data_IF_581135585090
#
_entry.id   IF_581135585090
#
_cell.length_a   1.000
_cell.length_b   1.000
_cell.length_c   1.000
_cell.angle_alpha   90.00
_cell.angle_beta   90.00
_cell.angle_gamma   90.00
#
_symmetry.space_group_name_H-M   'P 1'
#
loop_
_entity.id
_entity.type
_entity.pdbx_description
1 polymer ?
#
# COMPACT_ATOMS: atom_id res chain seq x y z
N UNK A 1 1.20 34.84 5.79
CA UNK A 1 -0.24 33.97 5.82
C UNK A 1 -0.03 32.97 6.88
N UNK A 2 -0.41 32.36 7.52
CA UNK A 2 -0.46 31.07 8.27
C UNK A 2 -1.25 30.36 7.11
N UNK A 3 -0.32 29.10 6.30
CA UNK A 3 -0.97 27.91 5.87
C UNK A 3 -1.91 27.33 6.38
N UNK A 4 -3.73 27.18 6.44
CA UNK A 4 -4.38 26.73 7.12
C UNK A 4 -3.98 24.74 6.95
N UNK A 5 -3.61 24.26 7.53
CA UNK A 5 -3.26 22.71 8.24
C UNK A 5 -4.51 22.29 6.90
N UNK A 6 -2.91 21.39 5.75
CA UNK A 6 -4.47 20.57 4.66
C UNK A 6 -4.64 19.35 5.07
N UNK A 7 -5.82 18.92 5.28
CA UNK A 7 -6.94 18.19 5.79
C UNK A 7 -6.11 17.00 5.05
N UNK A 8 -5.33 16.24 5.67
CA UNK A 8 -4.25 15.38 4.95
C UNK A 8 -5.21 13.89 4.75
N UNK A 9 -5.08 12.99 3.57
CA UNK A 9 -5.81 12.12 3.17
C UNK A 9 -4.52 10.81 2.81
N UNK A 10 -4.52 10.19 3.40
CA UNK A 10 -3.74 8.71 3.71
C UNK A 10 -3.87 7.73 3.02
N UNK A 11 -3.34 6.60 2.41
CA UNK A 11 -3.48 5.80 2.01
C UNK A 11 -2.55 4.62 3.02
N UNK A 12 -2.63 3.56 3.96
CA UNK A 12 -1.88 2.83 4.49
C UNK A 12 -1.78 1.56 3.79
N UNK A 13 -0.56 1.23 2.67
CA UNK A 13 -0.72 0.49 1.54
C UNK A 13 0.45 -0.99 1.78
N UNK A 14 -0.26 -1.96 1.74
CA UNK A 14 0.47 -3.31 1.65
C UNK A 14 0.77 -3.77 0.00
N UNK A 15 1.74 -4.33 -0.28
CA UNK A 15 1.99 -4.42 -1.90
C UNK A 15 1.70 -5.92 -2.03
N UNK A 16 2.44 -7.12 -1.71
CA UNK A 16 1.26 -8.66 -1.74
C UNK A 16 -0.05 -8.60 -1.66
N UNK A 17 -0.33 -9.22 -2.73
CA UNK A 17 -1.91 -9.14 -2.42
C UNK A 17 -3.01 -8.24 -2.69
N UNK A 18 -2.11 -6.73 -2.66
CA UNK A 18 -2.91 -5.83 -3.30
C UNK A 18 -2.31 -5.20 -4.61
N UNK A 19 -0.94 -4.84 -4.61
CA UNK A 19 -0.63 -4.81 -6.17
C UNK A 19 0.25 -5.84 -6.77
N UNK A 20 0.96 -6.69 -5.76
CA UNK A 20 1.25 -8.29 -6.33
C UNK A 20 0.54 -9.40 -5.98
N UNK A 21 -0.15 -10.22 -7.05
CA UNK A 21 -0.77 -10.88 -7.12
C UNK A 21 -0.27 -12.17 -6.62
N UNK A 22 -0.47 -13.26 -5.62
CA UNK A 22 0.22 -14.12 -5.14
C UNK A 22 0.96 -15.20 -5.90
N UNK A 23 0.06 -15.41 -7.09
CA UNK A 23 0.14 -16.57 -8.07
C UNK A 23 0.91 -15.98 -9.38
N UNK A 24 1.56 -14.41 -9.22
CA UNK A 24 2.69 -13.71 -9.98
C UNK A 24 4.10 -14.26 -9.79
N UNK A 25 4.74 -14.70 -11.08
CA UNK A 25 6.07 -15.43 -10.53
C UNK A 25 6.85 -15.26 -11.83
N UNK A 26 6.75 -14.33 -12.62
CA UNK A 26 6.68 -14.02 -14.16
C UNK A 26 8.30 -13.84 -13.96
N UNK A 27 8.64 -12.58 -13.26
CA UNK A 27 10.28 -12.36 -12.41
C UNK A 27 11.40 -13.08 -12.70
N UNK A 28 10.68 -14.85 -12.48
CA UNK A 28 11.90 -15.83 -12.69
C UNK A 28 12.40 -16.16 -14.20
N UNK A 29 11.20 -15.85 -15.07
CA UNK A 29 11.53 -15.68 -16.62
C UNK A 29 12.50 -14.62 -17.26
N UNK A 30 12.98 -13.99 -16.08
CA UNK A 30 13.73 -12.63 -16.63
C UNK A 30 15.50 -12.62 -15.90
N UNK A 31 16.06 -12.07 -16.92
CA UNK A 31 17.51 -11.89 -16.41
C UNK A 31 17.63 -10.78 -15.94
N UNK A 32 17.16 -11.10 -13.88
CA UNK A 32 17.45 -9.77 -13.36
C UNK A 32 18.49 -8.75 -12.55
N UNK A 33 19.54 -9.40 -13.14
CA UNK A 33 20.96 -8.84 -12.81
C UNK A 33 21.11 -7.90 -14.41
N UNK A 34 20.49 -8.39 -15.17
CA UNK A 34 20.11 -7.00 -16.61
C UNK A 34 19.35 -6.24 -16.18
N UNK A 35 18.57 -6.29 -15.60
CA UNK A 35 17.24 -5.39 -15.10
C UNK A 35 18.15 -4.47 -14.45
N UNK A 36 18.89 -4.85 -13.38
CA UNK A 36 19.50 -3.86 -12.13
C UNK A 36 19.96 -2.85 -13.53
N UNK A 37 20.70 -2.95 -14.87
CA UNK A 37 21.61 -2.26 -14.88
C UNK A 37 20.76 -1.63 -16.08
N UNK A 38 20.04 -2.16 -16.55
CA UNK A 38 18.86 -1.38 -17.45
C UNK A 38 17.95 -0.08 -17.02
N UNK A 39 17.53 -0.42 -15.47
CA UNK A 39 17.14 0.51 -14.72
C UNK A 39 17.77 1.37 -14.20
N UNK A 40 19.11 1.42 -13.86
CA UNK A 40 20.14 2.53 -13.48
C UNK A 40 20.26 3.24 -14.64
N UNK A 41 20.42 2.74 -16.01
CA UNK A 41 20.98 3.51 -16.83
C UNK A 41 19.45 4.29 -17.75
N UNK A 42 18.23 3.69 -17.37
CA UNK A 42 17.23 4.64 -17.82
C UNK A 42 16.40 5.49 -16.99
N UNK A 43 17.10 5.20 -15.75
CA UNK A 43 16.46 6.65 -14.75
C UNK A 43 17.81 7.27 -14.40
N UNK A 44 19.18 7.20 -15.02
CA UNK A 44 20.25 7.69 -14.64
C UNK A 44 20.49 7.70 -12.82
N UNK A 45 20.68 6.57 -12.10
CA UNK A 45 20.55 6.43 -11.22
C UNK A 45 20.91 4.99 -10.82
N UNK A 46 22.71 5.22 -10.30
CA UNK A 46 23.00 3.95 -9.75
C UNK A 46 22.64 3.48 -8.80
N UNK A 47 21.67 3.72 -8.02
CA UNK A 47 20.83 3.17 -6.39
C UNK A 47 20.27 1.81 -7.28
N UNK A 48 19.73 2.31 -8.27
CA UNK A 48 19.24 0.89 -8.96
C UNK A 48 19.73 -0.48 -9.08
N UNK A 49 21.29 -0.28 -9.18
CA UNK A 49 22.40 -1.73 -8.89
C UNK A 49 22.23 -1.92 -7.67
N UNK A 50 22.17 -1.67 -6.24
CA UNK A 50 22.04 -1.58 -4.92
C UNK A 50 20.71 -2.34 -4.55
N UNK A 51 19.87 -2.24 -5.43
CA UNK A 51 18.29 -2.64 -4.67
C UNK A 51 18.32 -3.75 -5.13
N UNK A 52 17.30 -5.00 -4.01
CA UNK A 52 17.30 -5.72 -4.25
C UNK A 52 16.47 -6.70 -5.63
N UNK A 53 17.35 -7.24 -6.60
CA UNK A 53 16.95 -7.49 -8.13
C UNK A 53 15.53 -8.46 -7.85
N UNK A 54 15.25 -9.05 -6.76
CA UNK A 54 13.74 -9.72 -6.98
C UNK A 54 12.63 -8.98 -6.68
N UNK A 55 12.89 -7.98 -5.88
CA UNK A 55 11.54 -6.48 -5.54
C UNK A 55 11.62 -5.82 -7.14
N UNK A 56 12.97 -5.76 -7.45
CA UNK A 56 12.52 -4.38 -8.71
C UNK A 56 12.33 -5.52 -9.72
N UNK A 57 12.55 -6.92 -10.30
CA UNK A 57 11.76 -8.33 -11.00
C UNK A 57 9.96 -8.18 -10.64
N UNK A 58 9.45 -8.51 -9.65
CA UNK A 58 8.24 -8.26 -8.82
C UNK A 58 7.69 -7.28 -9.23
N UNK A 59 8.46 -5.72 -9.17
CA UNK A 59 7.93 -4.49 -9.92
C UNK A 59 7.69 -4.44 -11.14
N UNK A 60 8.52 -4.71 -12.21
CA UNK A 60 8.49 -4.81 -13.11
C UNK A 60 7.86 -6.33 -13.90
N UNK A 61 7.18 -7.12 -13.63
CA UNK A 61 7.07 -8.09 -14.26
C UNK A 61 5.62 -8.73 -13.94
N UNK A 62 5.68 -8.55 -12.07
CA UNK A 62 4.55 -9.55 -11.56
C UNK A 62 3.39 -8.64 -11.14
N UNK A 63 3.88 -7.36 -10.63
CA UNK A 63 2.74 -6.47 -10.20
C UNK A 63 1.73 -6.46 -11.26
N UNK A 64 0.33 -6.42 -11.24
CA UNK A 64 -0.72 -6.09 -11.54
C UNK A 64 -1.08 -4.59 -11.67
N UNK A 65 -0.78 -4.23 -13.40
CA UNK A 65 -0.87 -2.90 -13.61
C UNK A 65 -2.23 -2.30 -13.93
N UNK A 66 -3.26 -3.27 -13.59
CA UNK A 66 -4.65 -2.50 -13.30
C UNK A 66 -4.66 -2.06 -11.85
N UNK A 67 -4.63 -2.86 -10.78
CA UNK A 67 -4.11 -2.96 -9.42
C UNK A 67 -3.21 -1.41 -9.62
N UNK A 68 -2.16 -1.10 -10.07
CA UNK A 68 -1.41 0.48 -9.59
C UNK A 68 -1.75 1.37 -10.21
N UNK A 69 -2.82 1.20 -10.77
CA UNK A 69 -3.34 2.49 -11.99
C UNK A 69 -4.36 2.67 -11.07
N UNK A 70 -5.40 1.67 -10.62
CA UNK A 70 -6.38 2.38 -9.35
C UNK A 70 -5.70 2.71 -8.19
N UNK A 71 -4.76 2.50 -7.59
CA UNK A 71 -4.17 2.87 -6.66
C UNK A 71 -3.79 4.51 -7.17
N UNK A 72 -2.87 4.57 -8.24
CA UNK A 72 -2.94 6.22 -8.41
C UNK A 72 -3.62 7.07 -8.89
N UNK A 73 -4.92 6.33 -9.29
CA UNK A 73 -5.85 7.02 -9.36
C UNK A 73 -6.71 8.01 -8.44
N UNK A 74 -6.28 6.96 -7.20
CA UNK A 74 -7.08 7.17 -5.90
C UNK A 74 -6.46 8.66 -5.42
N UNK A 75 -5.28 8.52 -4.94
CA UNK A 75 -3.58 9.13 -4.81
C UNK A 75 -3.82 10.52 -5.49
N UNK A 76 -4.24 10.62 -7.20
CA UNK A 76 -4.83 11.83 -7.78
C UNK A 76 -5.76 12.19 -7.21
N UNK A 77 -6.80 11.48 -7.36
CA UNK A 77 -8.01 12.21 -7.39
C UNK A 77 -8.59 12.92 -5.69
N UNK A 78 -7.94 12.16 -4.88
CA UNK A 78 -8.11 12.69 -3.12
C UNK A 78 -6.74 13.52 -2.56
N UNK A 79 -5.52 13.40 -3.54
CA UNK A 79 -4.48 14.01 -3.10
C UNK A 79 -3.52 13.30 -1.76
N UNK A 80 -4.47 11.69 -2.29
CA UNK A 80 -3.90 10.87 -1.18
C UNK A 80 -2.28 10.68 -0.77
N UNK A 81 -1.73 10.46 0.13
CA UNK A 81 -0.27 10.37 0.48
C UNK A 81 -0.45 9.03 0.18
N UNK A 82 0.67 8.25 0.16
CA UNK A 82 0.97 6.63 0.44
C UNK A 82 2.35 6.54 1.59
N UNK A 83 1.32 5.58 2.84
CA UNK A 83 2.67 5.46 4.16
C UNK A 83 2.36 3.80 3.74
N UNK A 84 3.74 3.48 3.49
CA UNK A 84 3.97 1.59 3.35
C UNK A 84 3.37 1.19 4.24
N UNK A 85 2.53 0.07 4.46
CA UNK A 85 2.09 -0.28 5.58
C UNK A 85 2.20 -2.12 5.26
N UNK A 86 3.45 -2.33 4.46
CA UNK A 86 3.93 -3.78 4.09
C UNK A 86 5.41 -4.12 4.20
N UNK A 87 5.40 -5.61 4.45
CA UNK A 87 6.76 -5.99 4.57
C UNK A 87 7.65 -5.70 3.78
N UNK A 88 7.58 -5.71 2.54
CA UNK A 88 8.43 -4.79 1.74
C UNK A 88 9.50 -3.79 2.84
N UNK A 89 8.96 -3.26 3.10
CA UNK A 89 9.71 -1.56 4.22
C UNK A 89 10.41 -2.12 4.67
N UNK A 90 10.86 -3.01 5.23
CA UNK A 90 11.74 -3.91 6.45
C UNK A 90 12.90 -3.54 5.43
N UNK A 91 13.85 -3.39 6.80
CA UNK A 91 15.39 -2.96 6.26
C UNK A 91 15.58 -1.78 4.95
N UNK A 92 14.41 -1.30 4.67
CA UNK A 92 14.53 0.53 3.44
C UNK A 92 14.40 1.61 4.04
N UNK A 93 15.06 1.91 3.02
CA UNK A 93 14.92 4.22 3.21
C UNK A 93 13.85 4.14 2.79
N UNK A 94 12.63 5.53 3.15
CA UNK A 94 11.65 5.83 2.00
C UNK A 94 12.33 6.10 0.60
N UNK A 95 13.61 6.51 0.56
CA UNK A 95 13.87 7.04 -0.72
C UNK A 95 14.48 5.58 -1.41
N UNK A 96 15.00 4.59 -1.07
CA UNK A 96 15.01 3.24 -1.66
C UNK A 96 13.22 2.78 -1.99
N UNK A 97 12.29 2.98 -1.02
CA UNK A 97 11.34 2.85 -1.46
C UNK A 97 10.31 3.77 -2.59
N UNK A 98 11.12 4.85 -2.39
CA UNK A 98 10.45 5.46 -3.73
C UNK A 98 10.90 5.28 -5.00
N UNK A 99 12.39 4.93 -4.83
CA UNK A 99 12.92 4.23 -6.64
C UNK A 99 12.44 2.86 -6.54
N UNK A 100 12.00 2.29 -6.20
CA UNK A 100 10.99 1.00 -6.24
C UNK A 100 9.37 1.58 -6.93
N UNK A 101 9.24 2.47 -6.26
CA UNK A 101 7.66 2.98 -6.69
C UNK A 101 7.79 3.57 -8.30
N UNK A 102 9.07 4.44 -7.95
CA UNK A 102 9.59 5.45 -9.36
C UNK A 102 9.03 4.68 -10.57
N UNK A 103 8.94 3.37 -10.93
CA UNK A 103 8.61 2.49 -12.23
C UNK A 103 7.07 2.52 -12.80
N UNK A 104 6.27 2.83 -11.50
CA UNK A 104 4.98 3.37 -11.90
C UNK A 104 4.91 4.34 -11.69
N UNK A 105 5.49 5.17 -11.28
CA UNK A 105 5.52 6.82 -11.28
C UNK A 105 4.13 7.06 -9.68
N UNK A 106 4.17 6.10 -8.84
CA UNK A 106 3.86 6.06 -7.47
C UNK A 106 4.51 7.00 -6.53
N UNK A 107 6.09 6.90 -7.11
CA UNK A 107 6.59 7.46 -5.77
C UNK A 107 6.34 9.17 -5.54
N UNK A 108 5.49 9.81 -6.34
CA UNK A 108 5.20 11.27 -6.15
C UNK A 108 4.25 11.08 -4.39
N UNK A 109 3.59 9.75 -4.80
CA UNK A 109 2.50 9.70 -3.26
C UNK A 109 3.26 8.92 -2.13
N UNK A 110 3.96 7.88 -2.32
CA UNK A 110 5.29 7.95 -1.17
C UNK A 110 5.58 8.60 -0.11
N UNK A 111 5.13 9.06 0.78
CA UNK A 111 5.53 9.80 1.77
C UNK A 111 6.54 9.38 2.62
N UNK A 112 5.99 8.16 3.32
CA UNK A 112 6.46 7.39 4.53
C UNK A 112 6.34 5.74 4.47
N UNK A 113 6.88 5.19 5.62
CA UNK A 113 6.60 3.98 6.07
C UNK A 113 5.79 3.50 7.29
N UNK A 114 5.35 2.95 7.70
CA UNK A 114 4.99 2.67 9.31
C UNK A 114 6.16 1.94 10.26
N UNK A 115 6.44 2.42 11.35
CA UNK A 115 7.57 1.33 12.23
C UNK A 115 8.11 -0.05 11.85
N UNK A 116 9.24 -0.49 12.06
CA UNK A 116 9.57 -2.01 11.88
C UNK A 116 9.80 -2.61 13.03
N UNK A 117 8.61 -3.09 14.23
CA UNK A 117 8.71 -3.68 15.03
C UNK A 117 8.83 -4.82 15.07
N UNK A 118 9.80 -5.27 15.48
CA UNK A 118 10.22 -6.85 15.65
C UNK A 118 9.25 -7.91 16.26
N UNK A 119 8.50 -8.61 15.65
CA UNK A 119 7.47 -9.75 15.40
C UNK A 119 8.45 -10.63 16.66
N UNK A 120 7.83 -10.48 18.24
CA UNK A 120 8.91 -10.74 19.15
C UNK A 120 8.08 -11.18 20.14
N UNK A 121 7.05 -10.01 20.96
CA UNK A 121 6.74 -9.95 22.08
C UNK A 121 4.96 -10.09 21.60
N UNK A 122 4.38 -10.74 22.01
CA UNK A 122 2.92 -11.14 21.14
C UNK A 122 1.87 -10.46 21.92
N UNK A 123 2.11 -9.03 21.53
CA UNK A 123 1.17 -7.76 22.64
C UNK A 123 0.58 -7.38 21.27
N UNK A 124 -1.64 -7.39 21.70
CA UNK A 124 -1.81 -6.62 20.78
C UNK A 124 -1.65 -5.23 19.81
N UNK A 125 -0.67 -4.62 20.16
CA UNK A 125 0.18 -3.11 20.33
C UNK A 125 1.26 -3.73 18.91
N UNK A 126 1.88 -5.32 18.71
CA UNK A 126 2.89 -5.27 17.94
C UNK A 126 1.90 -6.02 16.66
N UNK A 127 0.95 -5.77 16.38
CA UNK A 127 0.25 -6.11 15.01
C UNK A 127 0.67 -4.96 14.20
N UNK A 128 0.20 -5.24 12.59
CA UNK A 128 0.34 -4.55 12.03
C UNK A 128 -0.67 -2.92 11.96
N UNK A 129 -1.69 -3.74 12.70
CA UNK A 129 -3.27 -3.03 12.83
C UNK A 129 -2.59 -1.81 13.80
N UNK A 130 -1.85 -2.15 14.92
CA UNK A 130 -0.79 -1.44 16.00
C UNK A 130 0.37 -0.74 15.53
N UNK A 131 1.01 -0.83 14.45
CA UNK A 131 1.88 0.38 13.53
C UNK A 131 0.64 1.27 12.98
N UNK A 132 -0.03 1.12 12.11
CA UNK A 132 -0.99 1.85 11.76
C UNK A 132 -1.58 2.85 12.94
N UNK A 133 -2.12 2.52 13.76
CA UNK A 133 -2.78 2.91 14.90
C UNK A 133 -1.16 4.39 15.58
N UNK A 134 -0.46 3.53 15.72
CA UNK A 134 0.73 4.47 16.18
C UNK A 134 1.13 5.34 15.38
N UNK A 135 1.24 5.39 14.38
CA UNK A 135 1.39 6.35 13.37
C UNK A 135 0.14 7.03 12.90
N UNK A 136 -1.07 7.44 13.27
CA UNK A 136 -1.63 7.84 13.15
C UNK A 136 -1.46 8.96 14.48
N UNK A 137 -1.21 7.87 15.75
CA UNK A 137 -1.50 9.15 17.01
C UNK A 137 -0.04 9.74 17.11
N UNK A 138 0.89 9.76 16.32
CA UNK A 138 1.89 10.55 16.10
C UNK A 138 1.94 11.76 15.24
N UNK A 139 1.08 11.30 14.10
CA UNK A 139 0.42 12.12 12.53
C UNK A 139 -1.23 12.52 13.12
N UNK A 140 -1.42 13.84 14.39
CA UNK A 140 -2.91 14.19 14.38
C UNK A 140 -3.27 14.76 13.21
N UNK A 141 -2.94 15.31 12.69
CA UNK A 141 -3.24 16.37 11.36
C UNK A 141 -3.78 15.32 9.80
N UNK A 142 -3.57 13.97 10.44
CA UNK A 142 -4.42 13.06 9.35
C UNK A 142 -5.74 12.90 9.29
N UNK A 143 -6.72 13.19 8.98
CA UNK A 143 -8.08 13.29 9.37
C UNK A 143 -8.76 12.39 8.00
N UNK A 144 -8.57 11.77 7.28
CA UNK A 144 -8.98 10.95 6.50
C UNK A 144 -7.37 9.96 6.22
N UNK A 145 -8.30 8.46 6.18
CA UNK A 145 -7.48 7.67 6.20
C UNK A 145 -8.42 6.34 5.63
N UNK A 146 -7.27 5.30 4.99
CA UNK A 146 -8.06 4.21 4.20
C UNK A 146 -6.81 2.87 4.05
N UNK A 147 -6.48 2.03 4.56
CA UNK A 147 -6.16 0.73 4.94
C UNK A 147 -6.57 -0.36 3.59
N UNK A 148 -5.69 -0.75 3.08
CA UNK A 148 -5.40 -1.45 1.93
C UNK A 148 -4.39 -2.47 1.99
N UNK A 149 -4.71 -3.72 2.47
CA UNK A 149 -4.01 -5.01 2.54
C UNK A 149 -5.09 -6.44 3.09
N UNK A 150 -4.04 -7.14 2.26
CA UNK A 150 -4.47 -8.87 1.93
C UNK A 150 -4.23 -9.38 3.20
N UNK A 151 -3.76 -9.36 4.29
CA UNK A 151 -3.82 -9.78 5.40
C UNK A 151 -4.41 -9.29 6.88
N UNK A 152 -4.36 -10.24 7.86
CA UNK A 152 -4.46 -9.21 8.97
C UNK A 152 -5.53 -8.62 9.28
N UNK A 153 -7.03 -9.29 8.93
CA UNK A 153 -8.07 -8.67 8.66
C UNK A 153 -8.83 -8.73 9.80
N UNK A 154 -8.64 -9.54 10.99
CA UNK A 154 -9.37 -9.44 12.27
C UNK A 154 -8.85 -8.51 12.88
N UNK A 155 -7.74 -8.01 12.40
CA UNK A 155 -7.30 -7.06 13.84
C UNK A 155 -7.56 -5.52 13.10
N UNK A 156 -7.12 -5.64 11.28
CA UNK A 156 -7.30 -4.20 11.36
C UNK A 156 -9.63 -3.80 11.66
N UNK A 157 -10.17 -4.79 10.98
CA UNK A 157 -11.47 -5.26 11.33
C UNK A 157 -11.71 -4.68 12.68
N UNK A 158 -11.08 -5.02 13.63
CA UNK A 158 -11.31 -4.14 15.15
C UNK A 158 -10.76 -3.31 15.48
N UNK A 159 -10.11 -2.47 14.99
CA UNK A 159 -8.97 -1.46 15.33
C UNK A 159 -9.84 -0.12 14.28
N UNK A 160 -9.92 -0.59 12.78
CA UNK A 160 -10.40 0.53 12.01
C UNK A 160 -11.50 -0.19 10.81
N UNK A 161 -12.84 -0.30 11.44
CA UNK A 161 -14.03 -1.04 10.98
C UNK A 161 -14.21 -0.17 9.83
N UNK A 162 -14.14 0.85 9.71
CA UNK A 162 -14.78 1.85 8.84
C UNK A 162 -13.47 2.12 7.79
N UNK A 163 -12.26 1.90 7.88
CA UNK A 163 -11.23 2.59 6.91
C UNK A 163 -10.90 1.16 6.65
N UNK A 164 -10.58 0.17 6.67
CA UNK A 164 -10.03 -1.19 5.99
C UNK A 164 -10.95 -1.61 5.03
N UNK A 165 -10.27 -2.13 4.00
CA UNK A 165 -10.41 -2.57 2.40
C UNK A 165 -9.75 -3.87 2.41
N UNK A 166 -10.17 -4.77 2.21
CA UNK A 166 -9.32 -6.28 2.40
C UNK A 166 -9.57 -6.52 1.10
N UNK A 167 -8.26 -6.87 0.53
CA UNK A 167 -8.08 -7.59 -0.59
C UNK A 167 -7.85 -9.41 -0.66
N UNK A 168 -8.57 -10.34 -2.02
CA UNK A 168 -7.85 -11.18 -1.70
C UNK A 168 -7.13 -11.48 -2.75
N UNK A 169 -6.49 -10.79 -3.80
CA UNK A 169 -5.41 -11.25 -3.98
C UNK A 169 -4.52 -9.88 -5.34
N UNK A 170 -5.57 -8.89 -5.29
CA UNK A 170 -4.99 -7.56 -5.76
C UNK A 170 -6.37 -6.71 -5.55
N UNK A 171 -5.99 -5.47 -5.58
CA UNK A 171 -6.75 -4.68 -5.94
C UNK A 171 -7.87 -4.64 -7.27
N UNK A 172 -9.13 -4.54 -6.76
CA UNK A 172 -9.88 -4.50 -7.77
C UNK A 172 -10.68 -3.34 -8.08
N UNK A 173 -11.44 -3.85 -9.05
CA UNK A 173 -12.82 -2.45 -8.69
C UNK A 173 -13.62 -2.06 -7.83
N UNK A 174 -13.88 -3.05 -7.01
CA UNK A 174 -14.71 -3.13 -5.80
C UNK A 174 -13.98 -1.94 -4.43
N UNK A 175 -13.01 -2.92 -4.66
CA UNK A 175 -11.67 -2.29 -3.53
C UNK A 175 -11.80 -0.84 -3.78
N UNK A 176 -11.68 -0.35 -4.90
CA UNK A 176 -11.48 1.16 -5.40
C UNK A 176 -12.41 1.40 -5.17
N UNK A 177 -13.94 1.44 -5.54
CA UNK A 177 -14.70 2.37 -5.03
C UNK A 177 -15.12 2.31 -3.46
N UNK A 178 -14.98 1.70 -2.39
CA UNK A 178 -14.66 1.17 -1.32
C UNK A 178 -14.00 2.34 -0.77
N UNK A 179 -12.44 1.97 -1.29
CA UNK A 179 -11.46 3.36 -1.28
C UNK A 179 -12.01 4.58 -1.10
N UNK A 180 -12.17 5.31 -2.47
CA UNK A 180 -12.72 6.43 -2.55
C UNK A 180 -14.39 6.60 -1.81
N UNK A 181 -15.18 5.77 -1.49
CA UNK A 181 -16.21 5.99 -0.56
C UNK A 181 -15.47 6.77 0.69
N UNK A 182 -14.95 5.83 1.32
CA UNK A 182 -14.22 5.88 2.80
C UNK A 182 -13.22 7.22 2.47
N UNK A 183 -12.49 7.58 1.59
CA UNK A 183 -11.49 9.09 1.71
C UNK A 183 -12.57 9.82 1.45
N UNK A 184 -13.61 9.70 0.80
CA UNK A 184 -14.86 11.20 0.47
C UNK A 184 -15.77 11.38 1.68
N UNK A 185 -15.52 10.61 2.88
CA UNK A 185 -16.53 10.85 3.84
C UNK A 185 -17.79 10.34 4.15
N UNK A 186 -18.04 9.94 2.79
CA UNK A 186 -19.38 9.07 2.62
C UNK A 186 -19.19 7.97 3.42
N UNK A 187 -20.23 8.19 4.65
CA UNK A 187 -20.17 6.07 5.07
C UNK A 187 -21.28 5.61 4.45
N UNK A 188 -21.62 4.09 4.29
CA UNK A 188 -22.12 3.78 3.58
C UNK A 188 -23.73 3.81 3.90
N UNK A 189 -24.69 3.90 3.73
CA UNK A 189 -25.71 4.16 4.05
C UNK A 189 -25.74 2.79 4.90
N UNK A 190 -26.73 2.58 6.14
CA UNK A 190 -26.81 1.36 6.94
C UNK A 190 -27.87 0.31 6.14
N UNK A 191 -28.19 0.27 5.26
CA UNK A 191 -29.09 -0.22 4.44
C UNK A 191 -29.10 -0.68 3.20
N UNK A 192 -27.57 -0.15 2.58
CA UNK A 192 -26.92 -1.26 1.59
C UNK A 192 -27.07 -2.96 2.16
N UNK A 193 -27.90 -3.42 1.43
CA UNK A 193 -27.85 -5.01 1.75
C UNK A 193 -25.88 -5.15 1.81
N UNK A 194 -25.39 -6.04 2.96
CA UNK A 194 -24.35 -6.81 2.55
C UNK A 194 -24.20 -7.85 1.59
N UNK A 195 -23.11 -7.62 0.62
CA UNK A 195 -23.05 -9.12 -0.09
C UNK A 195 -23.42 -10.47 0.02
N UNK A 196 -23.60 -10.84 -0.80
CA UNK A 196 -23.76 -12.52 -0.53
C UNK A 196 -22.48 -13.29 0.59
N UNK A 197 -22.49 -14.02 1.65
CA UNK A 197 -21.44 -14.18 1.83
C UNK A 197 -20.98 -15.69 0.63
N UNK A 198 -20.20 -15.58 0.10
CA UNK A 198 -19.74 -16.51 -1.09
C UNK A 198 -18.64 -18.26 -0.25
N UNK A 199 -18.96 -18.29 1.01
CA UNK A 199 -18.46 -18.79 1.24
C UNK A 199 -19.31 -20.00 2.40
N UNK A 200 -20.16 -20.98 2.14
CA UNK A 200 -20.65 -21.98 2.46
C UNK A 200 -20.67 -22.82 1.61
N UNK A 201 -19.49 -23.60 1.20
CA UNK A 201 -18.75 -25.35 0.65
C UNK A 201 -18.09 -25.76 0.92
#
# INVERSE_FOLDING_TARGET
MREEPKDRAVIFLDIDGVLQPYSSQKRFDHDLHELLKTLAAEYDDELYLELDRFDLGCICFDWDIGAVERVRSICEDFRAEIVLSSDWRRGKSVEALKAYFRIHKLHYYVKDKTDNRRWGDKQPEDSRAGEVKEYLDAHPDIKRFVIIDDGYRDEFEKLFPEQFVHTNSRMNFDNELRTRQILSGQTPHPNEPKPPSFFDH
#
